data_IF_107167966146
#
_entry.id   IF_107167966146
#
_cell.length_a   1.000
_cell.length_b   1.000
_cell.length_c   1.000
_cell.angle_alpha   90.00
_cell.angle_beta   90.00
_cell.angle_gamma   90.00
#
_symmetry.space_group_name_H-M   'P 1'
#
loop_
_entity.id
_entity.type
_entity.pdbx_description
1 polymer ?
#
# COMPACT_ATOMS: atom_id res chain seq x y z
N UNK A 1 -17.33 -57.98 -10.47
CA UNK A 1 -16.24 -58.13 -11.38
C UNK A 1 -16.29 -56.33 -11.63
N UNK A 2 -15.15 -55.79 -11.55
CA UNK A 2 -14.78 -55.01 -12.56
C UNK A 2 -15.77 -53.64 -13.04
N UNK A 3 -15.19 -52.52 -11.79
CA UNK A 3 -14.04 -51.17 -12.33
C UNK A 3 -14.58 -50.27 -13.05
N UNK A 4 -15.14 -48.74 -13.27
CA UNK A 4 -13.75 -47.96 -12.57
C UNK A 4 -14.58 -46.42 -12.77
N UNK A 5 -14.63 -45.59 -12.21
CA UNK A 5 -14.23 -44.36 -11.42
C UNK A 5 -15.03 -43.37 -12.66
N UNK A 6 -14.95 -42.03 -11.79
CA UNK A 6 -14.48 -40.77 -11.94
C UNK A 6 -14.81 -39.78 -13.15
N UNK A 7 -15.81 -39.04 -12.59
CA UNK A 7 -15.77 -37.69 -12.96
C UNK A 7 -16.16 -36.76 -11.53
N UNK A 8 -15.38 -36.73 -10.61
CA UNK A 8 -14.92 -35.68 -9.65
C UNK A 8 -13.76 -34.78 -10.18
N UNK A 9 -14.43 -33.93 -11.27
CA UNK A 9 -13.44 -33.14 -12.04
C UNK A 9 -14.77 -31.51 -12.34
N UNK A 10 -14.66 -30.60 -11.60
CA UNK A 10 -14.86 -29.43 -12.13
C UNK A 10 -14.96 -28.26 -10.80
N UNK A 11 -14.39 -28.68 -9.58
CA UNK A 11 -13.21 -27.55 -8.83
C UNK A 11 -12.19 -27.29 -8.35
N UNK A 12 -11.81 -26.87 -10.38
CA UNK A 12 -10.38 -26.45 -10.77
C UNK A 12 -10.76 -24.91 -10.32
N UNK A 13 -10.60 -24.28 -8.99
CA UNK A 13 -9.72 -23.41 -8.73
C UNK A 13 -9.86 -21.89 -9.75
N UNK A 14 -11.21 -21.49 -9.13
CA UNK A 14 -11.06 -20.03 -9.27
C UNK A 14 -10.49 -19.29 -8.08
N UNK A 15 -9.28 -19.93 -7.73
CA UNK A 15 -8.52 -18.75 -6.76
C UNK A 15 -8.42 -17.77 -7.70
N UNK A 16 -9.53 -16.88 -7.66
CA UNK A 16 -9.53 -15.52 -7.91
C UNK A 16 -8.17 -15.01 -6.62
N UNK A 17 -6.80 -14.70 -7.20
CA UNK A 17 -5.82 -13.68 -6.49
C UNK A 17 -6.67 -12.64 -6.58
N UNK A 18 -7.06 -12.17 -5.49
CA UNK A 18 -7.67 -10.69 -5.37
C UNK A 18 -6.14 -10.03 -5.44
N UNK A 19 -5.88 -9.28 -6.01
CA UNK A 19 -4.71 -8.53 -5.99
C UNK A 19 -4.79 -7.79 -4.76
N UNK A 20 -3.80 -7.59 -3.60
CA UNK A 20 -3.99 -7.10 -1.97
C UNK A 20 -3.78 -5.44 -2.87
N UNK A 21 -4.59 -4.68 -2.14
CA UNK A 21 -4.66 -3.41 -2.46
C UNK A 21 -3.66 -2.93 -1.28
N UNK A 22 -2.40 -2.74 -0.60
CA UNK A 22 -1.63 -2.08 -0.43
C UNK A 22 -1.65 -0.85 -0.04
N UNK A 23 -2.62 -0.13 -0.33
CA UNK A 23 -2.41 1.67 -0.13
C UNK A 23 -3.69 1.47 1.16
N UNK A 24 -3.00 2.73 1.99
CA UNK A 24 -3.67 2.77 3.35
C UNK A 24 -3.85 4.35 2.96
N UNK A 25 -5.14 4.56 3.86
CA UNK A 25 -5.52 5.97 3.92
C UNK A 25 -5.15 6.90 4.70
N UNK A 26 -3.95 7.75 4.31
CA UNK A 26 -3.83 9.18 5.33
C UNK A 26 -5.00 10.18 5.17
N UNK A 27 -5.04 10.37 6.98
CA UNK A 27 -5.55 11.33 7.19
C UNK A 27 -4.26 13.16 7.13
N UNK A 28 -4.65 14.13 6.33
CA UNK A 28 -2.75 15.04 6.59
C UNK A 28 -3.69 16.51 6.62
N UNK A 29 -2.85 17.54 7.22
CA UNK A 29 -3.18 18.96 7.09
C UNK A 29 -1.39 19.35 6.05
N UNK A 30 -2.15 19.98 4.90
CA UNK A 30 -1.02 20.72 4.10
C UNK A 30 -1.73 21.42 3.41
N UNK A 31 -0.68 23.02 3.32
CA UNK A 31 -1.08 24.61 3.01
C UNK A 31 -1.16 24.34 1.63
N UNK A 32 -0.22 23.18 0.89
CA UNK A 32 -0.36 22.88 -1.00
C UNK A 32 -1.03 21.99 -1.08
N UNK A 33 -2.11 21.39 -0.08
CA UNK A 33 -3.02 20.42 -0.67
C UNK A 33 -2.35 19.12 -0.56
N UNK A 34 -3.40 18.06 -1.49
CA UNK A 34 -3.13 16.85 -1.48
C UNK A 34 -1.89 16.97 -2.53
N UNK A 35 -1.84 17.17 -3.46
CA UNK A 35 -1.08 17.62 -4.14
C UNK A 35 0.62 17.51 -3.37
N UNK A 36 0.96 18.44 -2.78
CA UNK A 36 1.50 18.96 -1.65
C UNK A 36 2.48 17.65 -0.88
N UNK A 37 1.26 17.38 -0.02
CA UNK A 37 1.39 16.10 1.01
C UNK A 37 1.79 15.23 0.03
N UNK A 38 1.28 14.19 -1.23
CA UNK A 38 2.03 13.46 -1.90
C UNK A 38 3.51 13.82 -2.29
N UNK A 39 3.73 15.15 -2.68
CA UNK A 39 5.27 15.18 -2.98
C UNK A 39 6.17 15.09 -1.33
N UNK A 40 5.61 15.50 -0.36
CA UNK A 40 6.40 15.37 0.81
C UNK A 40 6.10 13.74 0.90
N UNK A 41 5.45 12.81 1.15
CA UNK A 41 5.36 11.71 1.12
C UNK A 41 6.21 10.62 0.49
N UNK A 42 6.54 10.86 -1.20
CA UNK A 42 7.49 10.68 -1.72
C UNK A 42 8.81 11.09 -1.15
N UNK A 43 8.87 11.84 -0.87
CA UNK A 43 10.48 12.46 -1.04
C UNK A 43 10.73 11.54 0.42
N UNK A 44 9.97 11.44 1.29
CA UNK A 44 10.18 11.41 3.03
C UNK A 44 10.18 9.80 2.73
N UNK A 45 9.47 8.97 1.69
CA UNK A 45 9.42 7.58 1.71
C UNK A 45 10.76 7.19 0.90
N UNK A 46 11.17 7.79 -0.37
CA UNK A 46 12.93 7.45 -0.24
C UNK A 46 13.96 7.95 0.14
N UNK A 47 13.50 8.70 0.93
CA UNK A 47 14.58 9.02 1.81
C UNK A 47 15.09 8.39 3.21
N UNK A 48 13.79 7.69 3.38
CA UNK A 48 13.45 6.99 4.44
C UNK A 48 15.23 5.47 4.28
N UNK A 49 15.79 5.81 5.60
CA UNK A 49 16.65 4.60 6.21
C UNK A 49 15.56 3.63 6.54
N UNK A 50 15.73 2.38 6.33
CA UNK A 50 14.63 1.46 7.66
C UNK A 50 16.05 0.52 8.44
N UNK A 51 15.83 0.89 9.73
CA UNK A 51 16.46 -0.06 10.69
C UNK A 51 17.18 -1.31 9.89
N UNK A 52 16.30 -2.09 9.45
CA UNK A 52 16.75 -3.81 9.01
C UNK A 52 17.58 -2.89 7.38
N UNK A 53 19.11 -2.78 7.25
CA UNK A 53 19.89 -2.51 6.04
C UNK A 53 20.07 -3.79 5.15
N UNK A 54 19.11 -5.21 5.15
CA UNK A 54 18.66 -5.67 4.41
C UNK A 54 17.71 -5.02 3.14
N UNK A 55 17.00 -4.46 3.10
CA UNK A 55 15.60 -4.10 2.74
C UNK A 55 16.30 -2.55 2.30
N UNK A 56 15.98 -2.72 0.75
CA UNK A 56 15.83 -1.84 -0.31
C UNK A 56 14.83 -1.08 -0.97
N UNK A 57 14.88 0.32 -0.99
CA UNK A 57 13.62 1.26 -1.78
C UNK A 57 13.08 0.16 -2.86
N UNK A 58 11.92 0.52 -2.81
CA UNK A 58 11.18 -0.99 -3.80
C UNK A 58 10.00 0.49 -4.77
N UNK A 59 9.08 1.00 -3.75
CA UNK A 59 8.24 1.77 -4.35
C UNK A 59 7.48 2.37 -3.72
N UNK A 60 7.28 3.51 -3.98
CA UNK A 60 5.94 5.19 -3.15
C UNK A 60 5.10 5.15 -3.81
N UNK A 61 3.65 5.57 -3.42
CA UNK A 61 2.76 5.80 -4.38
C UNK A 61 1.92 6.47 -3.25
N UNK A 62 1.54 7.96 -3.97
CA UNK A 62 0.31 8.90 -2.96
C UNK A 62 -0.56 9.33 -4.02
N UNK A 63 -1.71 9.09 -4.05
CA UNK A 63 -2.59 9.75 -4.51
C UNK A 63 -3.93 10.62 -3.58
N UNK A 64 -4.13 11.91 -3.86
CA UNK A 64 -4.66 12.89 -2.99
C UNK A 64 -6.33 12.45 -3.14
N UNK A 65 -6.84 12.12 -1.76
CA UNK A 65 -8.25 11.44 -1.78
C UNK A 65 -8.53 10.34 -1.38
N UNK A 66 -9.77 9.86 -0.73
CA UNK A 66 -9.76 8.46 -0.61
C UNK A 66 -10.35 7.13 -1.27
N UNK A 67 -10.39 6.39 -0.76
CA UNK A 67 -10.86 5.18 -1.70
C UNK A 67 -12.42 5.95 -2.99
N UNK A 68 -12.93 6.30 -2.60
CA UNK A 68 -13.81 6.78 -3.58
C UNK A 68 -13.89 8.43 -4.29
N UNK A 69 -12.00 9.14 -4.16
CA UNK A 69 -11.21 9.91 -4.80
C UNK A 69 -11.86 11.31 -4.15
N UNK A 70 -12.86 11.65 -2.90
CA UNK A 70 -13.30 12.52 -2.31
C UNK A 70 -12.36 13.15 -1.51
N UNK A 71 -12.02 14.51 -0.60
CA UNK A 71 -11.37 15.09 0.65
C UNK A 71 -10.17 15.04 -0.10
N UNK A 72 -9.89 15.42 -1.17
CA UNK A 72 -8.52 15.18 -1.43
C UNK A 72 -7.74 16.41 -1.41
N UNK A 73 -7.77 17.22 -0.51
CA UNK A 73 -7.19 18.06 0.24
C UNK A 73 -6.72 18.07 1.95
N UNK A 74 -7.49 16.83 2.18
CA UNK A 74 -7.13 16.32 3.69
C UNK A 74 -6.80 14.43 3.76
N UNK A 75 -7.20 13.86 2.73
CA UNK A 75 -6.98 12.72 2.74
C UNK A 75 -6.18 12.02 1.37
N UNK A 76 -5.19 11.22 1.39
CA UNK A 76 -4.57 10.07 0.62
C UNK A 76 -4.40 9.02 0.76
N UNK A 77 -4.48 8.36 -0.59
CA UNK A 77 -4.17 6.85 -0.80
C UNK A 77 -2.78 6.96 -1.02
N UNK A 78 -2.15 5.95 -0.18
CA UNK A 78 -0.72 5.91 -0.02
C UNK A 78 0.30 4.54 0.28
N UNK A 79 1.18 4.06 -0.25
CA UNK A 79 1.83 3.70 0.09
C UNK A 79 3.51 3.85 0.07
N UNK A 80 4.14 2.92 1.13
CA UNK A 80 5.73 2.92 0.84
C UNK A 80 6.57 1.48 1.10
N UNK A 81 6.75 1.44 0.05
CA UNK A 81 7.29 -0.13 0.33
C UNK A 81 8.91 -0.42 0.28
N UNK A 82 9.13 -1.50 1.06
CA UNK A 82 11.02 -1.66 0.90
C UNK A 82 11.42 -3.24 1.09
N UNK A 83 11.82 -3.64 0.22
CA UNK A 83 12.11 -4.87 -0.02
C UNK A 83 13.37 -6.06 0.41
N UNK A 84 13.61 -6.96 1.00
CA UNK A 84 14.68 -8.07 0.72
C UNK A 84 15.16 -8.48 -0.40
N UNK A 85 14.15 -8.81 -1.20
CA UNK A 85 13.96 -9.11 -2.78
C UNK A 85 13.30 -10.31 -2.96
N UNK A 86 12.94 -10.80 -1.76
CA UNK A 86 11.81 -11.55 -1.23
C UNK A 86 10.49 -11.43 -1.12
N UNK A 87 10.62 -10.70 0.47
CA UNK A 87 9.53 -9.92 1.16
C UNK A 87 9.32 -8.72 0.63
N UNK A 88 7.85 -8.01 0.44
CA UNK A 88 7.81 -6.52 0.91
C UNK A 88 7.27 -6.07 2.18
N UNK A 89 7.90 -4.85 2.55
CA UNK A 89 7.57 -4.55 4.02
C UNK A 89 6.92 -3.18 3.39
N UNK A 90 5.58 -2.76 4.39
CA UNK A 90 5.20 -1.72 4.17
C UNK A 90 5.49 -0.55 5.07
N UNK A 91 6.06 0.57 5.09
CA UNK A 91 6.63 1.79 6.24
C UNK A 91 5.66 3.05 6.78
N UNK A 92 4.50 2.96 6.07
CA UNK A 92 3.10 3.53 5.73
C UNK A 92 3.36 4.51 7.39
N UNK A 93 3.00 3.77 8.27
CA UNK A 93 3.32 4.41 9.77
C UNK A 93 4.48 5.51 10.10
N UNK A 94 5.41 4.90 9.45
CA UNK A 94 6.44 5.86 9.76
C UNK A 94 6.73 7.11 8.63
N UNK A 95 6.15 6.83 7.68
CA UNK A 95 6.35 8.04 6.40
C UNK A 95 4.93 8.76 6.61
N UNK A 96 3.91 8.56 7.49
CA UNK A 96 2.94 9.16 7.30
C UNK A 96 3.12 10.46 8.57
N UNK A 97 4.09 9.74 9.89
CA UNK A 97 4.59 10.35 11.07
C UNK A 97 5.35 11.74 10.47
N UNK A 98 6.66 11.20 9.55
CA UNK A 98 7.29 12.07 9.41
C UNK A 98 6.90 13.48 8.14
N UNK A 99 5.37 12.99 7.39
CA UNK A 99 5.10 13.94 6.70
C UNK A 99 4.13 14.95 6.96
N UNK A 100 3.78 15.03 8.81
CA UNK A 100 2.67 15.32 9.44
C UNK A 100 1.14 14.63 9.00
N UNK A 101 1.07 13.66 8.85
CA UNK A 101 -0.32 12.33 8.49
C UNK A 101 -0.31 11.35 9.51
N UNK A 102 -1.28 10.97 9.42
CA UNK A 102 -2.05 10.13 10.42
C UNK A 102 -2.79 8.87 9.66
N UNK A 103 -2.78 7.28 9.91
CA UNK A 103 -3.43 6.36 9.71
C UNK A 103 -4.99 6.95 9.85
N UNK A 104 -5.57 6.81 8.99
CA UNK A 104 -7.38 7.39 8.80
C UNK A 104 -8.05 6.23 9.23
N UNK A 105 -8.45 6.52 11.02
CA UNK A 105 -9.13 5.62 11.48
C UNK A 105 -10.63 5.36 11.36
N UNK A 106 -10.80 3.96 10.78
CA UNK A 106 -12.53 3.59 10.50
C UNK A 106 -13.04 4.41 11.50
#
# INVERSE_FOLDING_TARGET
MKFVAAALALVSALALVAAADDRQTIDFTDADGGEGFCKKWKCACINYVPNDSSLYFQAAYCQPGDARNNARDTTARVFCSFTDGTNKKLVNKHIAAATGGHLHQY
#
